data_IF_039002548068
#
_entry.id   IF_039002548068
#
_cell.length_a   1.000
_cell.length_b   1.000
_cell.length_c   1.000
_cell.angle_alpha   90.00
_cell.angle_beta   90.00
_cell.angle_gamma   90.00
#
_symmetry.space_group_name_H-M   'P 1'
#
loop_
_entity.id
_entity.type
_entity.pdbx_description
1 polymer ?
#
# COMPACT_ATOMS: atom_id res chain seq x y z
N UNK A 1 -23.48 -19.12 22.76
CA UNK A 1 -21.84 -18.35 22.22
C UNK A 1 -22.25 -17.17 21.89
N UNK A 2 -21.49 -15.86 22.19
CA UNK A 2 -22.10 -15.03 21.87
C UNK A 2 -21.70 -14.52 21.12
N UNK A 3 -22.39 -14.24 19.19
CA UNK A 3 -21.86 -14.42 18.44
C UNK A 3 -21.19 -12.61 18.73
N UNK A 4 -20.01 -12.81 18.55
CA UNK A 4 -18.90 -11.46 18.38
C UNK A 4 -18.89 -10.69 17.43
N UNK A 5 -19.51 -9.46 17.39
CA UNK A 5 -19.48 -8.41 16.30
C UNK A 5 -18.59 -8.33 15.32
N UNK A 6 -18.49 -8.48 13.84
CA UNK A 6 -17.86 -8.57 12.84
C UNK A 6 -17.03 -7.58 12.72
N UNK A 7 -16.97 -5.96 12.97
CA UNK A 7 -16.75 -4.92 13.55
C UNK A 7 -16.45 -4.49 14.48
N UNK A 8 -15.14 -4.17 14.93
CA UNK A 8 -14.22 -3.85 16.14
C UNK A 8 -14.37 -2.23 15.54
N UNK A 9 -15.23 -1.49 16.46
CA UNK A 9 -14.86 -0.08 16.26
C UNK A 9 -14.31 0.72 17.50
N UNK A 10 -12.87 1.51 16.98
CA UNK A 10 -12.10 2.29 17.38
C UNK A 10 -13.21 3.03 18.40
N UNK A 11 -12.57 2.52 19.47
CA UNK A 11 -13.04 4.27 20.40
C UNK A 11 -12.53 5.71 20.13
N UNK A 12 -12.97 6.60 20.48
CA UNK A 12 -12.74 8.01 20.60
C UNK A 12 -11.17 8.16 20.63
N UNK A 13 -10.60 7.40 21.83
CA UNK A 13 -8.90 7.66 21.88
C UNK A 13 -8.14 7.24 21.24
N UNK A 14 -8.81 5.68 20.69
CA UNK A 14 -8.15 5.44 19.65
C UNK A 14 -7.98 6.24 18.10
N UNK A 15 -9.16 6.39 17.96
CA UNK A 15 -9.66 7.31 16.63
C UNK A 15 -8.35 8.69 16.51
N UNK A 16 -8.17 9.51 17.71
CA UNK A 16 -7.65 10.63 17.56
C UNK A 16 -5.96 10.14 17.84
N UNK A 17 -5.43 9.10 18.56
CA UNK A 17 -4.43 8.59 18.01
C UNK A 17 -3.50 8.52 16.73
N UNK A 18 -4.85 7.67 15.73
CA UNK A 18 -5.19 7.49 14.52
C UNK A 18 -5.03 8.42 13.61
N UNK A 19 -5.97 9.71 14.09
CA UNK A 19 -5.86 11.06 13.06
C UNK A 19 -4.59 11.73 13.47
N UNK A 20 -3.86 11.82 14.39
CA UNK A 20 -2.67 12.28 14.71
C UNK A 20 -1.75 11.90 13.88
N UNK A 21 -1.27 10.42 13.82
CA UNK A 21 -0.56 9.63 12.92
C UNK A 21 -0.72 9.91 11.53
N UNK A 22 -1.88 10.14 10.70
CA UNK A 22 -2.42 10.11 9.26
C UNK A 22 -2.38 11.39 9.11
N UNK A 23 -2.17 12.86 10.05
CA UNK A 23 -1.64 13.97 9.54
C UNK A 23 -0.41 14.30 9.51
N UNK A 24 0.43 13.58 10.12
CA UNK A 24 1.83 13.75 10.66
C UNK A 24 2.53 13.21 9.19
N UNK A 25 2.21 11.92 9.39
CA UNK A 25 3.00 11.17 7.87
C UNK A 25 2.27 11.90 6.84
N UNK A 26 1.69 12.48 5.86
CA UNK A 26 2.08 13.32 4.92
C UNK A 26 3.04 14.18 4.63
N UNK A 27 2.84 15.13 6.05
CA UNK A 27 3.78 16.22 6.20
C UNK A 27 4.99 15.94 6.28
N UNK A 28 5.50 14.78 6.65
CA UNK A 28 6.65 14.25 6.55
C UNK A 28 7.46 13.64 5.67
N UNK A 29 6.60 12.68 4.96
CA UNK A 29 6.71 12.20 3.16
C UNK A 29 6.94 13.70 2.05
N UNK A 30 6.21 14.92 2.45
CA UNK A 30 6.61 15.75 1.45
C UNK A 30 8.12 16.97 1.94
N UNK A 31 8.12 16.93 3.34
CA UNK A 31 9.56 17.15 3.63
C UNK A 31 10.35 15.99 2.76
N UNK A 32 10.37 14.91 2.91
CA UNK A 32 10.97 13.91 2.51
C UNK A 32 11.13 14.05 0.87
N UNK A 33 10.24 14.46 0.16
CA UNK A 33 10.54 14.58 -1.20
C UNK A 33 11.12 15.95 -1.30
N UNK A 34 10.59 17.15 -0.70
CA UNK A 34 12.05 18.35 -0.75
C UNK A 34 13.34 18.29 -0.44
N UNK A 35 13.44 17.10 0.83
CA UNK A 35 14.93 16.42 0.38
C UNK A 35 15.63 15.65 -0.20
N UNK A 36 14.93 15.35 -1.45
CA UNK A 36 15.25 14.93 -2.53
C UNK A 36 16.33 15.77 -3.65
N UNK A 37 15.49 17.13 -3.82
CA UNK A 37 16.16 18.13 -4.42
C UNK A 37 17.69 18.13 -3.78
N UNK A 38 17.89 18.15 -2.34
CA UNK A 38 19.48 18.21 -1.88
C UNK A 38 20.05 17.24 -1.91
N UNK A 39 19.86 16.12 -2.83
CA UNK A 39 20.69 15.02 -2.66
C UNK A 39 22.04 14.98 -3.06
N UNK A 40 23.14 14.32 -2.54
CA UNK A 40 24.33 15.57 -3.22
C UNK A 40 25.09 15.85 -2.74
N UNK A 41 25.68 17.33 -3.16
CA UNK A 41 25.92 18.06 -2.07
C UNK A 41 26.77 19.60 -3.29
N UNK A 42 26.80 20.26 -2.82
CA UNK A 42 27.98 21.59 -3.58
C UNK A 42 29.13 21.61 -2.41
N UNK A 43 30.15 21.75 -3.64
CA UNK A 43 31.60 22.48 -2.60
C UNK A 43 32.24 23.21 -3.80
N UNK A 44 33.17 23.80 -2.86
CA UNK A 44 34.08 24.65 -3.40
C UNK A 44 35.10 23.89 -4.44
N UNK A 45 35.81 23.85 -5.24
CA UNK A 45 37.02 22.98 -5.89
C UNK A 45 37.78 23.88 -6.61
N UNK A 46 38.78 24.14 -6.06
CA UNK A 46 40.25 24.61 -6.24
C UNK A 46 40.69 24.16 -7.36
N UNK A 47 40.80 24.40 -8.70
CA UNK A 47 41.29 24.02 -10.20
C UNK A 47 42.18 25.40 -10.46
N UNK A 48 43.39 25.01 -10.71
CA UNK A 48 44.47 25.83 -11.07
C UNK A 48 44.36 26.88 -10.71
N UNK A 49 44.58 26.92 -9.44
CA UNK A 49 44.65 28.15 -8.24
C UNK A 49 43.14 29.00 -8.22
N UNK A 50 42.02 28.70 -9.03
CA UNK A 50 40.84 29.34 -9.10
C UNK A 50 40.04 28.61 -8.40
N UNK A 51 38.76 29.14 -7.79
CA UNK A 51 37.91 27.88 -7.05
C UNK A 51 36.55 28.01 -7.55
N UNK A 52 36.01 26.91 -8.10
CA UNK A 52 34.70 26.72 -8.54
C UNK A 52 33.86 26.17 -7.80
N UNK A 53 32.44 26.53 -8.03
CA UNK A 53 31.22 25.90 -7.59
C UNK A 53 30.55 24.77 -7.95
N UNK A 54 30.65 23.44 -7.66
CA UNK A 54 30.00 22.12 -7.88
C UNK A 54 29.42 21.61 -7.47
N UNK A 55 28.26 21.23 -8.17
CA UNK A 55 26.99 20.59 -7.70
C UNK A 55 27.09 18.93 -7.72
N UNK A 56 27.27 18.31 -6.87
CA UNK A 56 27.13 16.68 -6.77
C UNK A 56 25.92 16.16 -6.57
N UNK A 57 25.53 14.96 -7.71
CA UNK A 57 24.11 14.62 -7.98
C UNK A 57 24.22 13.25 -6.64
N UNK A 58 25.36 12.60 -6.69
CA UNK A 58 25.60 11.67 -5.89
C UNK A 58 26.72 11.14 -5.22
N UNK A 59 26.65 9.99 -4.61
CA UNK A 59 28.44 10.18 -3.83
C UNK A 59 29.30 9.39 -4.67
N UNK A 60 29.17 8.98 -5.78
CA UNK A 60 30.35 8.90 -7.29
C UNK A 60 31.11 10.05 -7.92
N UNK A 61 30.74 11.41 -7.13
CA UNK A 61 30.98 12.71 -7.73
C UNK A 61 30.46 12.68 -9.33
N UNK A 62 29.77 12.39 -9.79
CA UNK A 62 28.85 13.09 -11.06
C UNK A 62 28.35 14.03 -10.45
N UNK A 63 28.52 15.26 -11.13
CA UNK A 63 28.11 17.08 -10.72
C UNK A 63 28.66 17.65 -12.18
N UNK A 64 28.19 18.90 -11.77
CA UNK A 64 28.80 19.91 -12.57
C UNK A 64 29.02 20.59 -12.38
N UNK A 65 30.09 21.93 -13.09
CA UNK A 65 30.29 22.96 -12.46
C UNK A 65 29.45 23.91 -12.49
N UNK A 66 29.16 24.69 -11.73
CA UNK A 66 28.16 26.18 -11.42
C UNK A 66 29.26 27.45 -11.66
N UNK A 67 30.50 27.49 -11.96
CA UNK A 67 31.33 28.35 -12.38
C UNK A 67 32.47 28.92 -11.25
N UNK A 68 32.85 29.76 -11.61
CA UNK A 68 33.85 30.09 -10.60
C UNK A 68 33.25 30.90 -9.45
N UNK A 69 34.06 31.23 -8.52
CA UNK A 69 33.54 32.07 -7.27
C UNK A 69 33.45 33.36 -7.50
N UNK A 70 32.42 33.67 -7.24
CA UNK A 70 31.69 35.09 -7.53
C UNK A 70 30.76 35.39 -6.50
N UNK A 71 30.15 36.96 -6.28
CA UNK A 71 29.02 36.97 -5.54
C UNK A 71 28.07 36.08 -5.71
N UNK A 72 27.42 36.11 -7.04
CA UNK A 72 26.19 35.25 -7.13
C UNK A 72 26.78 33.97 -6.80
N UNK A 73 27.88 32.97 -7.04
CA UNK A 73 27.71 31.96 -7.20
C UNK A 73 28.08 31.39 -5.46
N UNK A 74 28.39 32.48 -4.22
CA UNK A 74 28.61 31.98 -3.52
C UNK A 74 26.85 32.94 -2.77
N UNK A 75 26.15 33.32 -3.21
CA UNK A 75 24.76 33.28 -2.65
C UNK A 75 23.90 31.84 -3.06
N UNK A 76 24.18 31.36 -4.59
CA UNK A 76 23.66 29.98 -4.76
C UNK A 76 24.05 28.87 -3.45
N UNK A 77 25.54 29.23 -3.51
CA UNK A 77 26.01 28.19 -2.23
C UNK A 77 25.23 28.43 -0.48
N UNK A 78 25.21 29.39 0.05
CA UNK A 78 24.36 29.99 0.69
C UNK A 78 22.93 29.27 0.91
N UNK A 79 22.47 29.60 -0.34
CA UNK A 79 20.76 29.55 -0.31
C UNK A 79 20.83 27.98 -0.06
N UNK A 80 21.42 27.33 -0.98
CA UNK A 80 21.44 25.61 -1.22
C UNK A 80 21.73 25.36 0.51
N UNK A 81 22.75 25.73 0.88
CA UNK A 81 22.91 25.18 2.10
C UNK A 81 22.08 25.36 3.40
N UNK A 82 21.44 26.39 3.50
CA UNK A 82 20.81 27.06 4.58
C UNK A 82 19.62 26.14 4.03
N UNK A 83 18.73 26.18 3.06
CA UNK A 83 18.02 25.35 2.90
C UNK A 83 18.15 23.79 2.91
N UNK A 84 19.08 23.24 2.77
CA UNK A 84 19.56 21.75 2.77
C UNK A 84 19.44 21.47 4.94
N UNK A 85 19.54 22.31 5.55
CA UNK A 85 19.82 22.41 6.85
C UNK A 85 18.68 22.66 7.64
N UNK A 86 17.51 23.56 7.19
CA UNK A 86 16.37 23.79 7.53
C UNK A 86 15.43 22.46 7.04
N UNK A 87 15.38 21.51 5.50
CA UNK A 87 14.60 20.37 5.46
C UNK A 87 15.54 19.60 6.62
N UNK A 88 16.80 19.48 6.76
CA UNK A 88 17.64 18.32 7.58
C UNK A 88 16.86 18.26 9.25
N UNK A 89 16.78 19.46 9.37
CA UNK A 89 16.21 19.70 10.83
C UNK A 89 15.11 19.70 10.55
N UNK A 90 14.14 19.87 9.96
CA UNK A 90 12.50 19.96 9.94
C UNK A 90 12.09 17.86 9.53
N UNK A 91 12.93 17.18 8.60
CA UNK A 91 13.20 15.94 8.68
C UNK A 91 13.21 15.38 9.99
N UNK A 92 14.57 15.88 10.71
CA UNK A 92 14.75 15.19 12.43
C UNK A 92 13.58 15.72 13.60
N UNK A 93 12.75 16.65 13.49
CA UNK A 93 11.94 16.50 14.07
C UNK A 93 10.74 16.00 13.91
N UNK A 94 11.00 15.60 12.37
CA UNK A 94 9.05 14.96 12.13
C UNK A 94 9.64 13.29 12.68
N UNK A 95 10.40 12.92 12.31
CA UNK A 95 10.88 11.69 12.60
C UNK A 95 10.89 11.23 13.96
N UNK A 96 10.97 12.22 14.75
CA UNK A 96 11.16 11.80 16.49
C UNK A 96 9.48 12.07 16.68
N UNK A 97 8.76 12.90 16.25
CA UNK A 97 7.12 12.92 16.55
C UNK A 97 6.46 11.17 16.04
N UNK A 98 6.93 10.91 14.73
CA UNK A 98 6.29 9.85 13.95
C UNK A 98 7.15 8.61 15.11
N UNK A 99 8.45 8.74 15.44
CA UNK A 99 8.31 7.80 16.97
C UNK A 99 8.09 7.91 17.73
N UNK A 100 7.16 8.43 18.35
CA UNK A 100 7.07 9.12 19.60
C UNK A 100 5.12 8.94 19.01
N UNK A 101 4.83 8.99 18.11
CA UNK A 101 3.36 8.89 17.80
C UNK A 101 2.79 7.11 17.59
N UNK A 102 3.85 6.97 17.21
CA UNK A 102 4.25 4.86 17.09
C UNK A 102 4.06 4.22 18.40
N UNK A 103 4.50 5.00 19.09
CA UNK A 103 5.14 4.45 20.72
C UNK A 103 2.69 4.49 21.32
N UNK A 104 2.28 5.26 21.04
CA UNK A 104 0.96 5.58 21.46
C UNK A 104 0.01 4.59 20.02
N UNK A 105 0.81 4.04 19.12
CA UNK A 105 -0.38 3.15 17.91
C UNK A 105 -0.01 2.05 18.54
N UNK A 106 0.91 1.79 18.91
CA UNK A 106 1.24 0.39 19.63
C UNK A 106 0.39 0.10 21.00
N UNK A 107 0.37 1.33 22.07
CA UNK A 107 -0.05 1.27 23.06
C UNK A 107 -1.36 1.02 22.69
N UNK A 108 -2.22 1.54 21.79
CA UNK A 108 -3.11 1.64 22.19
C UNK A 108 -3.74 0.95 21.18
N UNK A 109 -3.03 -0.36 20.60
CA UNK A 109 -3.77 -1.73 19.68
C UNK A 109 -3.71 -1.61 18.76
N UNK A 110 -3.69 -0.32 17.99
CA UNK A 110 -4.23 0.06 16.23
C UNK A 110 -3.37 -0.67 15.21
N UNK A 111 -2.50 -1.61 15.48
CA UNK A 111 -1.29 -1.69 14.59
C UNK A 111 -1.72 -2.95 13.93
N UNK A 112 -2.06 -2.55 12.97
CA UNK A 112 -2.31 -3.67 12.25
C UNK A 112 -1.97 -4.50 10.98
N UNK A 113 -1.18 -3.62 9.93
CA UNK A 113 -0.23 -3.86 8.97
C UNK A 113 0.79 -4.92 9.05
N UNK A 114 1.45 -5.70 8.80
CA UNK A 114 2.13 -6.96 8.72
C UNK A 114 4.10 -5.93 8.45
N UNK A 115 4.81 -6.59 9.39
CA UNK A 115 6.17 -5.84 9.03
C UNK A 115 6.80 -5.47 8.40
N UNK A 116 6.20 -6.50 7.35
CA UNK A 116 6.93 -6.71 6.05
C UNK A 116 6.75 -5.71 4.87
N UNK A 117 4.92 -5.71 5.14
CA UNK A 117 4.38 -4.81 4.19
C UNK A 117 4.28 -3.37 3.93
N UNK A 118 4.66 -3.47 5.79
CA UNK A 118 4.64 -1.95 6.25
C UNK A 118 6.16 -1.37 5.77
N UNK A 119 7.45 -2.36 5.71
CA UNK A 119 8.29 -1.60 5.46
C UNK A 119 8.61 -1.43 3.58
N UNK A 120 7.92 -2.82 2.93
CA UNK A 120 7.63 -2.50 2.10
C UNK A 120 6.91 -0.78 1.64
N UNK A 121 5.52 -0.63 1.54
CA UNK A 121 5.01 0.26 1.66
C UNK A 121 5.75 2.10 1.79
N UNK A 122 6.32 1.99 2.69
CA UNK A 122 7.17 2.93 3.09
C UNK A 122 8.46 2.85 2.05
N UNK A 123 9.06 2.00 1.86
CA UNK A 123 9.78 1.97 0.69
C UNK A 123 9.25 2.74 -1.54
N UNK A 124 8.66 1.95 -1.42
CA UNK A 124 7.69 2.37 -2.15
C UNK A 124 7.32 3.92 -2.56
N UNK A 125 6.91 4.47 -1.43
CA UNK A 125 6.92 6.06 -1.10
C UNK A 125 8.18 6.91 -1.38
N UNK A 126 8.88 6.13 -0.53
CA UNK A 126 10.40 6.89 -0.94
C UNK A 126 10.87 6.82 -2.52
N UNK A 127 10.75 5.50 -3.19
CA UNK A 127 10.71 5.63 -4.22
C UNK A 127 10.08 5.99 -5.66
N UNK A 128 9.02 6.64 -4.86
CA UNK A 128 7.59 7.06 -5.79
C UNK A 128 7.37 6.46 -6.59
N UNK A 129 7.73 5.14 -6.40
CA UNK A 129 6.80 3.73 -7.10
C UNK A 129 5.45 3.74 -6.45
N UNK A 130 4.91 3.90 -5.13
CA UNK A 130 3.89 3.75 -4.00
C UNK A 130 2.46 4.74 -5.41
N UNK A 131 2.89 5.87 -6.10
CA UNK A 131 2.02 6.39 -7.34
C UNK A 131 1.23 5.74 -7.95
N UNK A 132 2.49 4.62 -8.71
CA UNK A 132 2.15 3.64 -10.10
C UNK A 132 1.54 1.97 -9.54
N UNK A 133 1.34 1.95 -8.34
CA UNK A 133 1.38 0.42 -7.98
C UNK A 133 -0.43 0.73 -7.07
N UNK A 134 -0.89 -0.41 -6.93
CA UNK A 134 -1.77 -0.50 -6.33
C UNK A 134 -2.25 -1.95 -5.50
N UNK A 135 -2.28 -1.77 -3.95
CA UNK A 135 -2.61 -2.99 -3.45
C UNK A 135 -3.50 -3.54 -3.16
N UNK A 136 -3.45 -5.04 -3.95
CA UNK A 136 -4.92 -5.72 -4.15
C UNK A 136 -4.90 -6.96 -3.30
N UNK A 137 -6.14 -7.75 -3.74
CA UNK A 137 -6.36 -8.79 -2.83
C UNK A 137 -6.65 -8.48 -1.09
N UNK A 138 -6.34 -9.21 -0.41
CA UNK A 138 -6.83 -9.39 1.47
C UNK A 138 -5.80 -7.86 2.05
N UNK A 139 -5.15 -7.67 1.48
CA UNK A 139 -4.08 -6.78 2.15
C UNK A 139 -4.90 -4.93 1.80
N UNK A 140 -5.66 -5.15 0.86
CA UNK A 140 -6.42 -3.75 0.43
C UNK A 140 -7.78 -3.42 1.41
N UNK A 141 -8.13 -4.46 2.15
CA UNK A 141 -9.03 -4.26 3.59
C UNK A 141 -8.11 -3.69 4.29
N UNK A 142 -6.98 -3.50 5.26
CA UNK A 142 -6.57 -2.73 5.92
C UNK A 142 -6.72 -0.79 5.67
N UNK A 143 -6.47 -0.79 4.00
CA UNK A 143 -7.07 0.06 3.58
C UNK A 143 -8.33 1.07 4.21
N UNK A 144 -9.87 0.47 4.13
CA UNK A 144 -10.57 0.24 4.52
C UNK A 144 -10.95 0.44 6.02
N UNK A 145 -10.24 -0.64 6.75
CA UNK A 145 -10.61 -0.88 7.71
C UNK A 145 -10.10 0.89 8.75
N UNK A 146 -8.97 1.06 8.18
CA UNK A 146 -8.07 2.41 9.14
C UNK A 146 -9.57 3.91 8.28
N UNK A 147 -10.06 3.74 7.07
CA UNK A 147 -10.96 4.83 6.75
C UNK A 147 -12.25 4.93 7.17
N UNK A 148 -12.67 3.66 7.97
CA UNK A 148 -13.98 3.59 8.28
C UNK A 148 -13.86 3.20 9.91
N UNK A 149 -12.39 3.48 10.17
CA UNK A 149 -12.08 3.64 11.86
C UNK A 149 -12.61 2.36 12.58
N UNK A 150 -12.48 1.07 11.95
CA UNK A 150 -12.89 0.03 12.37
C UNK A 150 -12.10 -0.99 11.91
N UNK A 151 -11.96 -2.23 12.69
CA UNK A 151 -11.10 -3.48 12.41
C UNK A 151 -12.20 -4.58 12.32
N UNK A 152 -11.94 -5.26 11.47
CA UNK A 152 -12.42 -7.36 11.50
C UNK A 152 -11.91 -7.89 12.37
N UNK A 153 -12.56 -8.26 13.24
CA UNK A 153 -12.72 -8.85 14.50
C UNK A 153 -13.33 -10.24 14.05
N UNK A 154 -12.58 -10.87 15.66
CA UNK A 154 -13.04 -12.23 15.43
C UNK A 154 -12.52 -13.60 14.94
N UNK A 155 -12.84 -14.69 15.08
CA UNK A 155 -12.48 -15.84 14.19
C UNK A 155 -12.72 -16.05 12.78
N UNK A 156 -13.87 -15.08 12.38
CA UNK A 156 -13.94 -14.79 10.73
C UNK A 156 -13.29 -13.56 10.52
N UNK A 157 -12.81 -12.58 11.10
CA UNK A 157 -12.00 -11.88 10.85
C UNK A 157 -11.07 -12.08 10.29
N UNK A 158 -10.10 -12.75 11.12
CA UNK A 158 -8.66 -13.23 11.20
C UNK A 158 -8.62 -14.27 9.75
N UNK A 159 -9.94 -14.65 9.83
CA UNK A 159 -9.51 -16.30 8.29
C UNK A 159 -9.85 -15.01 7.09
N UNK A 160 -10.33 -14.00 6.76
CA UNK A 160 -10.43 -13.41 6.13
C UNK A 160 -9.06 -12.37 5.73
N UNK A 161 -8.75 -12.41 6.62
CA UNK A 161 -7.23 -11.39 6.69
C UNK A 161 -5.74 -12.43 6.89
N UNK A 162 -6.34 -13.50 6.88
CA UNK A 162 -5.31 -14.27 6.85
C UNK A 162 -4.28 -14.70 5.90
N UNK A 163 -4.50 -14.62 4.49
CA UNK A 163 -3.56 -14.17 3.68
C UNK A 163 -3.08 -12.81 3.37
N UNK A 164 -3.72 -11.67 3.85
CA UNK A 164 -2.75 -10.30 4.12
C UNK A 164 -1.63 -10.75 5.32
N UNK A 165 -1.86 -11.68 6.27
CA UNK A 165 -0.77 -11.41 7.25
C UNK A 165 0.54 -12.29 6.71
N UNK A 166 0.41 -12.41 5.15
CA UNK A 166 1.75 -13.36 5.02
C UNK A 166 2.02 -13.15 3.29
N UNK A 167 1.32 -12.06 2.62
CA UNK A 167 1.19 -11.83 1.32
C UNK A 167 0.82 -10.59 1.19
N UNK A 168 1.79 -9.91 -0.07
CA UNK A 168 1.42 -8.51 -0.52
C UNK A 168 1.31 -8.49 -2.04
N UNK A 169 0.18 -8.31 -2.46
CA UNK A 169 -0.19 -8.18 -3.91
C UNK A 169 0.19 -6.76 -4.50
N UNK A 170 0.72 -6.53 -5.37
CA UNK A 170 1.14 -4.95 -5.62
C UNK A 170 0.88 -5.13 -7.58
N UNK A 171 -0.18 -4.19 -7.92
CA UNK A 171 -0.71 -4.18 -8.97
C UNK A 171 -0.45 -2.64 -9.86
N UNK A 172 0.16 -3.03 -11.47
CA UNK A 172 0.76 -1.36 -11.53
C UNK A 172 0.17 -1.34 -12.96
N UNK A 173 -0.08 -0.18 -13.24
CA UNK A 173 -0.32 0.51 -14.36
C UNK A 173 1.35 0.64 -15.00
N UNK A 174 1.54 0.19 -16.72
CA UNK A 174 2.78 0.24 -17.33
C UNK A 174 3.92 -0.63 -17.31
N UNK A 175 4.83 -0.34 -17.63
CA UNK A 175 5.83 -1.26 -17.47
C UNK A 175 7.10 -0.85 -16.12
N UNK A 176 6.44 -1.46 -15.09
CA UNK A 176 7.34 -1.45 -13.90
C UNK A 176 8.10 -2.36 -13.79
N UNK A 177 9.20 -2.16 -13.77
CA UNK A 177 10.44 -3.26 -14.19
C UNK A 177 10.50 -4.17 -12.99
N UNK A 178 10.35 -5.20 -12.94
CA UNK A 178 10.45 -6.39 -11.78
C UNK A 178 11.65 -6.45 -10.66
N UNK A 179 13.05 -6.00 -11.32
CA UNK A 179 14.21 -6.04 -11.00
C UNK A 179 14.75 -5.00 -9.88
N UNK A 180 13.61 -4.05 -10.79
CA UNK A 180 13.39 -2.28 -9.49
C UNK A 180 12.92 -2.87 -8.66
N UNK A 181 11.57 -3.25 -8.33
CA UNK A 181 10.89 -3.35 -7.34
C UNK A 181 11.14 -4.79 -6.45
N UNK A 182 12.37 -5.35 -6.81
CA UNK A 182 12.89 -6.44 -6.67
C UNK A 182 14.29 -5.75 -5.39
N UNK A 183 14.76 -4.79 -6.48
CA UNK A 183 15.78 -4.02 -5.59
C UNK A 183 14.78 -3.16 -4.51
N UNK A 184 13.92 -2.46 -4.54
CA UNK A 184 12.97 -1.86 -3.64
C UNK A 184 12.60 -2.48 -2.30
N UNK A 185 12.25 -3.79 -2.72
CA UNK A 185 12.21 -4.97 -1.44
C UNK A 185 13.44 -5.35 -0.69
N UNK A 186 14.46 -5.52 -1.31
CA UNK A 186 15.24 -5.57 -1.00
C UNK A 186 16.19 -4.85 0.21
N UNK A 187 15.95 -3.41 -0.22
CA UNK A 187 15.71 -2.27 0.78
C UNK A 187 14.86 -2.17 1.57
N UNK A 188 13.87 -2.52 2.26
CA UNK A 188 12.68 -3.05 3.11
C UNK A 188 13.25 -4.25 3.53
N UNK A 189 14.02 -5.56 3.23
CA UNK A 189 14.28 -6.59 3.86
C UNK A 189 15.09 -7.33 2.83
N UNK A 190 16.29 -7.23 3.37
CA UNK A 190 18.02 -7.72 2.44
C UNK A 190 17.68 -9.72 2.03
N UNK A 191 16.68 -9.74 2.55
CA UNK A 191 15.97 -11.34 2.81
C UNK A 191 15.16 -11.60 1.38
N UNK A 192 14.76 -10.43 0.80
CA UNK A 192 13.64 -10.66 -0.51
C UNK A 192 14.42 -11.58 -1.52
N UNK A 193 14.11 -12.63 -1.95
CA UNK A 193 15.07 -13.07 -3.28
C UNK A 193 13.90 -13.43 -4.38
N UNK A 194 13.81 -13.47 -5.22
CA UNK A 194 12.87 -13.41 -6.58
C UNK A 194 12.75 -15.58 -6.23
N UNK A 195 11.32 -16.26 -6.65
CA UNK A 195 11.25 -17.40 -6.66
C UNK A 195 11.07 -17.67 -8.13
N UNK A 196 11.75 -18.90 -8.26
CA UNK A 196 12.00 -19.59 -9.74
C UNK A 196 10.53 -20.35 -10.25
N UNK A 197 10.24 -19.45 -11.26
CA UNK A 197 8.98 -20.24 -11.91
C UNK A 197 8.04 -18.87 -12.83
N UNK A 198 7.13 -19.16 -13.36
CA UNK A 198 6.32 -17.98 -14.25
C UNK A 198 5.63 -17.04 -13.00
N UNK A 199 6.26 -15.73 -13.20
CA UNK A 199 5.43 -14.92 -12.74
C UNK A 199 6.53 -13.89 -11.77
N UNK A 200 5.96 -12.86 -11.45
CA UNK A 200 7.03 -11.99 -10.78
C UNK A 200 6.85 -11.84 -9.13
N UNK A 201 7.37 -12.75 -8.60
CA UNK A 201 7.01 -13.17 -7.31
C UNK A 201 8.12 -13.08 -6.37
N UNK A 202 8.64 -12.44 -5.02
CA UNK A 202 9.75 -12.79 -4.37
C UNK A 202 8.92 -13.33 -2.88
N UNK A 203 9.72 -13.83 -2.15
CA UNK A 203 9.72 -14.41 -1.06
C UNK A 203 10.91 -13.63 0.23
N UNK A 204 10.98 -13.36 1.39
CA UNK A 204 11.42 -13.21 2.50
C UNK A 204 12.08 -14.52 3.12
N UNK A 205 13.02 -14.34 4.34
CA UNK A 205 13.39 -15.31 5.02
C UNK A 205 12.42 -15.84 6.02
N UNK A 206 11.36 -14.99 6.67
CA UNK A 206 9.99 -15.25 7.25
C UNK A 206 9.25 -15.80 6.45
N UNK A 207 9.10 -16.28 5.14
CA UNK A 207 8.26 -16.33 4.57
C UNK A 207 7.20 -15.65 3.68
N UNK A 208 7.49 -14.36 4.26
CA UNK A 208 6.48 -12.97 3.25
C UNK A 208 6.38 -13.21 2.09
N UNK A 209 5.52 -13.04 0.99
CA UNK A 209 5.00 -13.61 -0.10
C UNK A 209 5.18 -11.47 -0.61
N UNK A 210 5.57 -11.67 -1.31
CA UNK A 210 5.41 -10.49 -2.45
C UNK A 210 5.07 -10.64 -4.17
N UNK A 211 4.45 -10.21 -4.75
CA UNK A 211 4.06 -10.72 -5.97
C UNK A 211 3.30 -9.10 -6.67
N UNK A 212 4.26 -9.32 -8.01
CA UNK A 212 3.52 -8.19 -9.06
C UNK A 212 2.74 -8.96 -10.39
N UNK A 213 1.26 -8.24 -9.88
CA UNK A 213 0.42 -8.62 -10.93
C UNK A 213 0.52 -7.96 -11.76
N UNK A 214 0.55 -8.55 -13.23
CA UNK A 214 0.56 -7.76 -14.42
C UNK A 214 -0.68 -7.77 -15.00
N UNK A 215 -1.36 -6.61 -15.83
CA UNK A 215 -2.25 -7.10 -16.74
C UNK A 215 -1.67 -7.65 -18.07
N UNK A 216 -2.01 -8.87 -18.56
CA UNK A 216 -1.52 -9.08 -19.53
C UNK A 216 -3.18 -9.03 -20.56
N UNK A 217 -2.34 -8.29 -21.78
CA UNK A 217 -2.93 -7.98 -23.13
C UNK A 217 -3.20 -9.50 -23.71
N UNK A 218 -2.95 -10.57 -23.49
CA UNK A 218 -3.28 -11.61 -23.93
C UNK A 218 -4.48 -12.60 -23.67
N UNK A 219 -5.45 -12.84 -24.52
CA UNK A 219 -7.00 -13.17 -24.05
C UNK A 219 -6.47 -14.46 -22.93
N UNK A 220 -7.66 -14.50 -21.95
CA UNK A 220 -8.00 -15.50 -20.71
C UNK A 220 -7.41 -17.42 -21.06
N UNK A 221 -6.31 -17.31 -21.34
CA UNK A 221 -5.93 -18.62 -21.21
C UNK A 221 -6.05 -19.36 -19.39
N UNK A 222 -6.08 -20.42 -19.26
CA UNK A 222 -6.47 -21.08 -18.58
C UNK A 222 -4.92 -21.03 -17.20
N UNK A 223 -4.75 -19.81 -16.22
CA UNK A 223 -3.62 -19.76 -15.85
C UNK A 223 -3.90 -20.77 -14.80
N UNK A 224 -2.75 -21.65 -14.45
CA UNK A 224 -2.62 -22.52 -13.30
C UNK A 224 -1.84 -21.39 -12.01
N UNK A 225 -2.45 -21.94 -10.92
CA UNK A 225 -2.12 -21.93 -9.73
C UNK A 225 -0.71 -22.12 -9.45
N UNK A 226 0.11 -20.84 -8.79
CA UNK A 226 1.49 -20.90 -8.72
C UNK A 226 1.73 -21.78 -7.62
N UNK A 227 2.61 -23.11 -7.39
CA UNK A 227 2.85 -23.51 -6.14
C UNK A 227 4.16 -23.02 -5.94
N UNK A 228 4.02 -22.23 -4.44
CA UNK A 228 4.88 -22.00 -3.87
C UNK A 228 6.02 -23.02 -2.70
N UNK A 229 7.16 -22.88 -2.95
CA UNK A 229 7.47 -24.03 -1.98
C UNK A 229 7.80 -23.76 -0.51
N UNK A 230 6.87 -24.23 0.37
CA UNK A 230 6.86 -23.81 1.60
C UNK A 230 5.34 -23.50 1.59
N UNK A 231 4.88 -22.50 0.97
CA UNK A 231 3.11 -22.23 1.25
C UNK A 231 2.62 -23.43 1.56
N UNK A 232 1.25 -23.16 1.97
CA UNK A 232 0.41 -24.34 2.39
C UNK A 232 -0.95 -24.32 1.71
N UNK A 233 -1.06 -22.91 0.64
CA UNK A 233 -1.91 -22.85 -0.81
C UNK A 233 -1.21 -22.68 -1.87
N UNK A 234 -1.52 -22.91 -2.90
CA UNK A 234 -1.49 -22.34 -4.30
C UNK A 234 -1.53 -21.32 -4.46
N UNK A 235 -0.69 -20.42 -5.00
CA UNK A 235 -1.41 -18.93 -4.94
C UNK A 235 -2.34 -18.77 -6.25
N UNK A 236 -3.49 -17.96 -5.79
CA UNK A 236 -4.40 -18.11 -7.22
C UNK A 236 -3.69 -17.36 -8.61
N UNK A 237 -4.38 -17.69 -9.39
CA UNK A 237 -3.78 -17.09 -10.77
C UNK A 237 -3.91 -15.60 -10.66
N UNK A 238 -3.55 -14.50 -11.85
CA UNK A 238 -3.44 -13.14 -11.94
C UNK A 238 -4.92 -12.51 -12.02
N UNK A 239 -5.32 -12.00 -11.49
CA UNK A 239 -6.54 -11.26 -11.45
C UNK A 239 -7.19 -11.13 -13.09
N UNK A 240 -8.20 -12.10 -13.26
CA UNK A 240 -8.61 -11.80 -14.89
C UNK A 240 -9.03 -10.71 -15.16
N UNK A 241 -10.04 -9.73 -13.64
CA UNK A 241 -10.28 -8.20 -14.42
C UNK A 241 -9.48 -7.52 -13.62
N UNK A 242 -8.05 -7.90 -13.48
CA UNK A 242 -6.84 -6.71 -13.09
C UNK A 242 -7.24 -5.38 -13.38
N UNK A 243 -7.45 -5.22 -14.68
CA UNK A 243 -7.77 -3.84 -15.41
C UNK A 243 -8.79 -2.97 -14.89
N UNK A 244 -9.81 -3.47 -14.68
CA UNK A 244 -11.02 -2.78 -14.16
C UNK A 244 -10.65 -2.17 -12.52
N UNK A 245 -9.98 -2.85 -11.37
CA UNK A 245 -9.12 -2.51 -10.71
C UNK A 245 -8.18 -1.37 -10.73
N UNK A 246 -7.23 -1.22 -11.84
CA UNK A 246 -6.45 -0.74 -12.01
C UNK A 246 -7.49 0.63 -12.66
N UNK A 247 -8.28 0.54 -13.36
CA UNK A 247 -9.06 1.80 -14.18
C UNK A 247 -10.13 2.28 -12.91
N UNK A 248 -10.04 1.55 -11.44
CA UNK A 248 -11.21 2.10 -10.61
C UNK A 248 -10.31 3.27 -9.87
N UNK A 249 -11.33 4.00 -9.46
CA UNK A 249 -10.77 5.07 -8.57
C UNK A 249 -9.67 4.90 -7.28
N UNK A 250 -8.70 5.58 -7.29
CA UNK A 250 -7.51 5.02 -6.12
C UNK A 250 -8.45 5.56 -4.72
N UNK A 251 -7.91 4.67 -4.02
CA UNK A 251 -8.42 4.42 -2.72
C UNK A 251 -7.36 4.66 -1.71
N UNK A 252 -6.64 5.90 -1.12
CA UNK A 252 -5.47 5.96 -0.33
C UNK A 252 -5.76 6.28 0.66
N UNK A 253 -4.88 5.46 1.72
CA UNK A 253 -5.08 5.58 3.55
C UNK A 253 -4.07 5.58 3.86
N UNK A 254 -4.16 6.35 5.08
CA UNK A 254 -2.88 6.07 6.18
C UNK A 254 -2.65 4.74 6.68
N UNK A 255 -2.19 4.11 7.00
CA UNK A 255 -2.32 2.79 7.60
C UNK A 255 -1.65 2.39 8.81
N UNK A 256 -1.58 1.57 9.75
CA UNK A 256 -0.38 1.48 10.71
C UNK A 256 -0.26 0.30 11.01
N UNK A 257 1.63 0.13 10.53
CA UNK A 257 1.90 -1.47 10.97
C UNK A 257 2.29 -1.71 12.67
N UNK A 258 2.72 -3.06 12.11
CA UNK A 258 2.73 -3.49 13.49
C UNK A 258 3.74 -2.85 14.64
N UNK A 259 4.87 -2.30 13.93
CA UNK A 259 5.86 -1.23 14.64
C UNK A 259 5.45 0.01 14.85
N UNK A 260 3.34 -0.09 14.93
CA UNK A 260 3.02 1.31 15.16
C UNK A 260 3.28 2.47 14.15
N UNK A 261 4.32 2.25 13.34
CA UNK A 261 4.74 3.59 12.32
C UNK A 261 3.56 3.49 11.48
N UNK A 262 3.48 4.68 10.88
CA UNK A 262 2.54 4.85 9.42
C UNK A 262 2.75 4.54 8.17
N UNK A 263 2.42 4.26 7.23
CA UNK A 263 2.78 4.28 5.79
C UNK A 263 1.15 3.98 5.08
N UNK A 264 1.74 5.05 3.34
CA UNK A 264 0.31 5.08 2.90
C UNK A 264 0.30 3.67 2.11
N UNK A 265 -1.19 3.43 2.21
CA UNK A 265 -1.59 2.23 1.04
C UNK A 265 -2.20 2.79 0.41
N UNK A 266 -2.30 2.60 -0.99
CA UNK A 266 -3.55 2.75 -1.93
C UNK A 266 -3.76 1.55 -2.45
N UNK A 267 -4.79 1.29 -2.32
CA UNK A 267 -6.13 0.55 -2.96
C UNK A 267 -6.94 0.92 -4.13
N UNK A 268 -7.58 -0.02 -4.72
CA UNK A 268 -8.91 0.06 -5.63
C UNK A 268 -9.70 0.74 -4.67
N UNK A 269 -10.67 1.09 -5.34
CA UNK A 269 -12.37 1.22 -4.83
C UNK A 269 -12.75 0.41 -3.91
N UNK A 270 -13.35 0.32 -3.06
CA UNK A 270 -14.03 -0.29 -1.70
C UNK A 270 -14.83 -1.26 -2.55
N UNK A 271 -15.64 -0.35 -3.83
CA UNK A 271 -17.06 -1.18 -4.08
C UNK A 271 -16.48 -1.86 -5.16
N UNK A 272 -15.03 -1.54 -5.78
CA UNK A 272 -14.50 -2.69 -7.29
C UNK A 272 -13.58 -3.29 -6.35
N UNK A 273 -12.97 -3.07 -5.06
CA UNK A 273 -12.86 -4.39 -4.52
C UNK A 273 -13.93 -5.43 -4.53
N UNK A 274 -14.59 -5.03 -3.68
CA UNK A 274 -15.99 -6.21 -3.34
C UNK A 274 -16.86 -6.59 -4.34
N UNK A 275 -17.12 -6.42 -5.95
CA UNK A 275 -17.52 -6.87 -7.16
C UNK A 275 -16.27 -7.77 -7.61
N UNK A 276 -15.01 -7.52 -7.35
CA UNK A 276 -14.10 -8.27 -8.20
C UNK A 276 -13.92 -9.74 -7.66
N UNK A 277 -13.90 -8.82 -5.70
CA UNK A 277 -13.74 -10.64 -5.04
C UNK A 277 -15.34 -11.57 -5.21
N UNK A 278 -15.96 -10.78 -5.29
CA UNK A 278 -17.54 -11.70 -5.36
C UNK A 278 -17.38 -12.23 -6.66
N UNK A 279 -17.38 -11.98 -7.89
CA UNK A 279 -16.84 -12.12 -8.95
C UNK A 279 -15.51 -13.91 -8.91
N UNK A 280 -14.89 -13.76 -8.34
CA UNK A 280 -13.48 -14.32 -8.60
C UNK A 280 -14.31 -15.58 -7.10
N UNK A 281 -15.26 -15.30 -6.26
CA UNK A 281 -15.82 -16.01 -5.47
C UNK A 281 -16.90 -17.06 -6.53
N UNK A 282 -17.24 -16.41 -7.22
CA UNK A 282 -18.46 -17.30 -8.15
C UNK A 282 -17.74 -18.21 -9.70
N UNK A 283 -16.08 -18.39 -10.10
CA UNK A 283 -15.68 -19.09 -10.74
C UNK A 283 -15.74 -20.60 -10.26
N UNK A 284 -16.00 -21.49 -10.96
CA UNK A 284 -15.79 -22.78 -10.84
C UNK A 284 -14.28 -23.57 -10.56
N UNK A 285 -13.85 -23.01 -11.51
CA UNK A 285 -12.33 -23.72 -11.84
C UNK A 285 -11.60 -23.27 -10.57
N UNK A 286 -11.60 -22.36 -9.38
CA UNK A 286 -11.11 -21.92 -8.50
C UNK A 286 -11.20 -22.93 -6.65
N UNK A 287 -10.48 -23.16 -5.96
CA UNK A 287 -10.63 -23.93 -5.02
C UNK A 287 -11.57 -24.01 -4.26
N UNK A 288 -12.74 -24.30 -3.48
CA UNK A 288 -13.97 -24.10 -2.31
C UNK A 288 -13.46 -22.85 -1.42
N UNK A 289 -12.57 -23.46 -0.85
CA UNK A 289 -12.09 -22.51 0.51
C UNK A 289 -11.37 -21.43 -0.39
N UNK A 290 -10.86 -21.40 -0.98
CA UNK A 290 -10.50 -19.98 -1.89
C UNK A 290 -11.88 -19.15 -1.89
N UNK A 291 -12.37 -19.80 -3.08
CA UNK A 291 -14.26 -18.76 -3.07
C UNK A 291 -14.67 -18.38 -2.02
N UNK A 292 -14.59 -19.25 -0.99
CA UNK A 292 -15.64 -19.03 0.46
C UNK A 292 -14.84 -17.94 0.87
N UNK A 293 -13.51 -17.57 1.01
CA UNK A 293 -12.54 -16.88 1.37
C UNK A 293 -12.89 -15.25 0.60
N UNK A 294 -13.07 -15.16 -0.81
CA UNK A 294 -12.86 -14.38 -1.64
C UNK A 294 -14.62 -13.20 -1.19
N UNK A 295 -15.56 -14.54 -1.31
CA UNK A 295 -16.72 -14.05 -1.23
C UNK A 295 -17.02 -13.54 0.37
N UNK A 296 -16.30 -13.59 1.55
CA UNK A 296 -16.11 -13.25 2.62
C UNK A 296 -15.76 -11.97 3.16
N UNK A 297 -14.78 -11.86 2.15
CA UNK A 297 -13.80 -10.62 1.90
C UNK A 297 -14.71 -9.16 1.30
N UNK A 298 -15.44 -9.89 0.03
CA UNK A 298 -16.52 -8.92 -0.68
C UNK A 298 -17.69 -8.47 0.17
N UNK A 299 -17.97 -9.18 0.87
CA UNK A 299 -19.40 -8.78 1.96
C UNK A 299 -18.89 -8.46 2.61
N UNK A 300 -18.36 -8.12 3.76
CA UNK A 300 -17.58 -7.60 4.62
C UNK A 300 -16.80 -6.36 4.81
N UNK A 301 -16.36 -6.36 3.46
CA UNK A 301 -15.89 -4.52 2.45
C UNK A 301 -17.08 -4.22 2.20
N UNK A 302 -18.10 -4.65 1.48
CA UNK A 302 -19.65 -4.39 1.20
C UNK A 302 -20.37 -3.27 2.51
N UNK A 303 -20.60 -4.15 3.10
CA UNK A 303 -20.91 -3.71 4.79
C UNK A 303 -20.03 -2.70 5.61
N UNK A 304 -18.81 -2.87 5.26
CA UNK A 304 -18.02 -1.68 5.94
C UNK A 304 -18.27 -0.50 5.25
N UNK A 305 -18.19 -0.27 3.98
CA UNK A 305 -19.10 0.75 3.21
C UNK A 305 -20.43 1.52 3.46
N UNK A 306 -21.43 0.35 3.40
CA UNK A 306 -22.53 0.83 3.81
C UNK A 306 -22.85 1.34 5.03
N UNK A 307 -22.19 0.99 6.08
CA UNK A 307 -21.96 1.36 7.56
C UNK A 307 -21.32 2.36 7.53
N UNK A 308 -19.63 2.60 7.53
CA UNK A 308 -19.17 3.60 8.02
C UNK A 308 -18.35 4.17 6.80
N UNK A 309 -18.60 3.93 5.62
CA UNK A 309 -18.22 4.88 4.37
C UNK A 309 -19.04 5.67 3.63
N UNK A 310 -20.35 6.11 4.29
CA UNK A 310 -21.76 6.27 3.12
C UNK A 310 -21.25 7.66 2.20
N UNK A 311 -19.62 8.39 2.49
CA UNK A 311 -19.64 9.13 1.39
C UNK A 311 -19.33 8.14 0.25
N UNK A 312 -18.57 7.10 0.13
CA UNK A 312 -17.97 6.27 -0.92
C UNK A 312 -19.64 5.60 -1.57
N UNK A 313 -20.88 6.23 -1.84
CA UNK A 313 -22.05 5.96 -2.97
C UNK A 313 -21.93 5.06 -4.08
N UNK A 314 -22.38 3.99 -4.26
CA UNK A 314 -21.96 2.75 -5.23
C UNK A 314 -23.01 3.48 -6.24
N UNK A 315 -22.51 4.26 -6.96
CA UNK A 315 -22.92 5.09 -8.53
C UNK A 315 -22.82 4.40 -9.41
N UNK A 316 -24.05 3.89 -10.20
CA UNK A 316 -24.40 3.14 -11.01
C UNK A 316 -23.74 3.58 -12.25
N UNK A 317 -23.11 4.47 -12.55
CA UNK A 317 -22.23 5.25 -14.10
C UNK A 317 -21.09 4.82 -13.67
N UNK A 318 -20.51 4.70 -12.16
CA UNK A 318 -19.08 3.94 -12.25
C UNK A 318 -19.16 2.77 -12.24
N UNK A 319 -20.23 1.97 -12.46
CA UNK A 319 -20.43 0.37 -13.07
C UNK A 319 -20.60 0.20 -14.33
N UNK A 320 -20.59 1.12 -15.07
CA UNK A 320 -20.25 1.01 -16.42
C UNK A 320 -19.29 0.55 -17.27
N UNK A 321 -18.39 0.97 -16.60
CA UNK A 321 -16.73 0.64 -16.98
C UNK A 321 -16.46 -0.78 -15.89
N UNK A 322 -17.00 -1.82 -15.28
CA UNK A 322 -17.06 -3.14 -14.79
C UNK A 322 -18.23 -3.80 -15.97
N UNK A 323 -17.15 -5.47 -16.40
CA UNK A 323 -18.49 -5.75 -17.20
C UNK A 323 -19.77 -6.22 -17.00
N UNK A 324 -20.73 -6.64 -18.03
CA UNK A 324 -21.93 -6.25 -16.92
C UNK A 324 -22.60 -7.65 -16.12
N UNK A 325 -21.42 -8.70 -16.29
CA UNK A 325 -21.40 -9.49 -15.74
C UNK A 325 -21.23 -9.72 -13.62
N UNK A 326 -20.23 -8.43 -13.86
CA UNK A 326 -19.73 -7.62 -12.88
C UNK A 326 -20.92 -6.77 -12.24
N UNK A 327 -21.54 -6.18 -12.75
CA UNK A 327 -22.67 -5.36 -12.77
C UNK A 327 -23.58 -5.96 -11.93
N UNK A 328 -24.75 -7.10 -12.69
CA UNK A 328 -25.26 -7.78 -12.21
C UNK A 328 -25.92 -7.94 -10.58
N UNK A 329 -24.19 -8.09 -10.04
CA UNK A 329 -24.02 -8.59 -8.75
C UNK A 329 -24.27 -7.50 -7.62
N UNK A 330 -24.53 -6.19 -7.98
CA UNK A 330 -24.71 -4.81 -7.63
C UNK A 330 -25.87 -4.84 -6.02
N UNK A 331 -26.95 -4.97 -6.38
CA UNK A 331 -28.15 -5.34 -5.85
C UNK A 331 -27.92 -6.51 -5.01
N UNK A 332 -27.21 -7.65 -5.34
CA UNK A 332 -27.20 -8.97 -4.29
C UNK A 332 -26.19 -8.41 -3.61
N UNK A 333 -24.94 -8.06 -3.81
CA UNK A 333 -24.08 -7.55 -2.64
C UNK A 333 -24.92 -6.67 -1.60
N UNK A 334 -25.26 -5.57 -1.87
CA UNK A 334 -25.94 -4.65 -0.88
C UNK A 334 -26.90 -5.54 0.11
N UNK A 335 -28.19 -6.62 -0.83
CA UNK A 335 -28.71 -7.16 -0.45
C UNK A 335 -27.64 -8.01 0.36
N UNK A 336 -27.34 -9.01 0.37
CA UNK A 336 -26.54 -10.24 0.99
C UNK A 336 -25.86 -9.31 2.39
N UNK A 337 -25.12 -8.23 2.23
CA UNK A 337 -24.20 -7.32 3.21
C UNK A 337 -24.85 -6.87 4.11
N UNK A 338 -26.24 -6.60 3.57
CA UNK A 338 -27.68 -5.95 4.79
C UNK A 338 -27.80 -7.47 5.15
N UNK A 339 -27.88 -8.62 4.45
CA UNK A 339 -28.75 -9.56 5.46
C UNK A 339 -27.79 -10.55 6.26
N UNK A 340 -26.60 -10.60 5.98
CA UNK A 340 -25.31 -11.29 6.72
C UNK A 340 -25.26 -10.37 8.02
N UNK A 341 -25.79 -9.06 8.00
CA UNK A 341 -25.58 -8.26 9.00
C UNK A 341 -26.94 -8.42 10.15
N UNK A 342 -28.03 -8.54 9.24
CA UNK A 342 -29.72 -9.19 10.21
C UNK A 342 -29.29 -10.60 10.68
N UNK A 343 -28.90 -11.31 9.86
CA UNK A 343 -28.73 -12.77 10.75
C UNK A 343 -27.82 -13.06 11.80
N UNK A 344 -27.01 -11.85 12.23
CA UNK A 344 -26.31 -11.86 13.82
C UNK A 344 -26.71 -11.51 14.73
N UNK A 345 -27.65 -10.83 14.74
CA UNK A 345 -28.92 -10.05 16.25
C UNK A 345 -29.86 -10.99 16.39
N UNK A 346 -30.17 -11.74 15.86
CA UNK A 346 -31.32 -12.84 16.06
C UNK A 346 -30.18 -14.26 16.63
#
# INVERSE_FOLDING_TARGET
>A
MAGGSLYHELTEGQRQIYRTAAELYPAYLETLRRGLAFKGGMHWKKIRGREYLYRYRDRLGHGESLGPRSEQTERLFGDFTRRRQEVSARLRAQRLRLQEQARFCRAALIHRVPRAAILILRRLEQHDLGRNLLVIGAAAIFAYEFAAGVFLSGAAGGARLADAQRRLTLAGEGKIAWEELLRVLQQADRSFAALPGEGCLAANRDGFLVRLAKSETRRPGRQKAVTVPGAREPLPPEAGHLQYLLAAPRFSQVVIGRDGGPATLTAPDPWAFALNQLWWSEQEDRDPATRGRERSQALAVAGLVLRYLPQYDFSPSELDMFPRDLGRNTEDVEGMASIEEFQRYD
#
